data_IF_386070641363
#
_entry.id   IF_386070641363
#
_cell.length_a   1.000
_cell.length_b   1.000
_cell.length_c   1.000
_cell.angle_alpha   90.00
_cell.angle_beta   90.00
_cell.angle_gamma   90.00
#
_symmetry.space_group_name_H-M   'P 1'
#
loop_
_entity.id
_entity.type
_entity.pdbx_description
1 polymer ?
#
# COMPACT_ATOMS: atom_id res chain seq x y z
N UNK A 1 -21.70 8.56 -8.01
CA UNK A 1 -21.04 6.96 -8.32
C UNK A 1 -21.24 5.74 -8.07
N UNK A 2 -21.72 5.13 -8.17
CA UNK A 2 -21.98 3.38 -8.16
C UNK A 2 -20.78 2.95 -7.99
N UNK A 3 -21.07 2.06 -6.44
CA UNK A 3 -19.81 0.98 -5.91
C UNK A 3 -20.13 -0.37 -7.48
N UNK A 4 -19.07 -1.16 -7.97
CA UNK A 4 -19.55 -2.01 -8.27
C UNK A 4 -20.06 -2.80 -7.59
N UNK A 5 -21.18 -3.39 -7.75
CA UNK A 5 -21.82 -4.61 -7.27
C UNK A 5 -21.42 -5.90 -7.65
N UNK A 6 -20.55 -6.66 -7.42
CA UNK A 6 -19.98 -8.02 -7.10
C UNK A 6 -20.51 -8.64 -8.24
N UNK A 7 -21.52 -8.74 -8.76
CA UNK A 7 -22.63 -9.06 -9.88
C UNK A 7 -22.02 -9.58 -11.12
N UNK A 8 -20.51 -9.70 -11.45
CA UNK A 8 -20.16 -10.10 -12.44
C UNK A 8 -20.34 -12.24 -12.03
N UNK A 9 -20.04 -12.74 -13.31
CA UNK A 9 -20.23 -14.34 -13.71
C UNK A 9 -18.71 -15.03 -12.71
N UNK A 10 -17.86 -14.17 -12.08
CA UNK A 10 -17.54 -14.69 -10.63
C UNK A 10 -18.12 -15.21 -9.80
N UNK A 11 -17.29 -16.46 -9.30
CA UNK A 11 -18.34 -16.95 -8.16
C UNK A 11 -18.24 -15.90 -7.19
N UNK A 12 -18.71 -15.69 -5.99
CA UNK A 12 -18.99 -14.66 -5.06
C UNK A 12 -18.07 -15.31 -4.08
N UNK A 13 -16.71 -15.13 -4.14
CA UNK A 13 -15.81 -15.03 -3.33
C UNK A 13 -15.96 -14.20 -1.94
N UNK A 14 -16.16 -14.93 -0.94
CA UNK A 14 -16.55 -13.85 0.36
C UNK A 14 -15.48 -13.15 0.56
N UNK A 15 -15.77 -11.10 -0.01
CA UNK A 15 -14.78 -10.77 0.45
C UNK A 15 -14.03 -10.53 1.74
N UNK A 16 -13.18 -11.34 1.81
CA UNK A 16 -12.20 -11.71 3.01
C UNK A 16 -11.61 -10.37 3.88
N UNK A 17 -11.18 -9.02 3.41
CA UNK A 17 -11.00 -8.04 3.35
C UNK A 17 -10.89 -7.03 2.47
N UNK A 18 -10.93 -5.89 2.96
CA UNK A 18 -11.11 -4.43 2.27
C UNK A 18 -10.26 -3.47 2.78
N UNK A 19 -9.37 -3.12 2.12
CA UNK A 19 -8.17 -2.26 2.18
C UNK A 19 -8.41 -0.58 1.22
N UNK A 20 -8.13 0.41 2.03
CA UNK A 20 -8.44 1.59 1.20
C UNK A 20 -7.10 2.59 0.81
N UNK A 21 -6.24 2.47 -0.35
CA UNK A 21 -5.09 3.60 -0.49
C UNK A 21 -5.75 4.67 -1.41
N UNK A 22 -4.84 5.50 -1.05
CA UNK A 22 -4.66 6.68 -2.20
C UNK A 22 -4.06 5.79 -3.45
N UNK A 23 -4.47 6.99 -4.43
CA UNK A 23 -3.71 6.53 -5.60
C UNK A 23 -2.02 7.11 -5.53
N UNK A 24 -2.03 7.78 -4.75
CA UNK A 24 -0.57 8.38 -4.35
C UNK A 24 0.50 7.37 -3.93
N UNK A 25 -0.47 6.48 -2.97
CA UNK A 25 0.28 5.32 -2.15
C UNK A 25 0.68 4.03 -2.97
N UNK A 26 -0.14 4.17 -4.14
CA UNK A 26 -0.04 2.89 -4.97
C UNK A 26 1.47 3.34 -5.74
N UNK A 27 1.17 4.35 -6.48
CA UNK A 27 2.22 5.27 -6.88
C UNK A 27 3.44 5.04 -6.65
N UNK A 28 3.39 5.30 -5.38
CA UNK A 28 4.53 5.22 -4.32
C UNK A 28 5.10 4.03 -4.30
N UNK A 29 4.03 3.11 -3.90
CA UNK A 29 4.60 0.76 -4.15
C UNK A 29 5.28 0.74 -5.43
N UNK A 30 4.84 1.39 -6.43
CA UNK A 30 4.93 1.36 -7.99
C UNK A 30 6.63 2.04 -7.67
N UNK A 31 7.28 2.87 -7.73
CA UNK A 31 8.34 3.27 -7.34
C UNK A 31 9.63 1.98 -6.51
N UNK A 32 8.86 1.98 -5.42
CA UNK A 32 9.74 0.83 -4.62
C UNK A 32 9.86 -0.52 -5.54
N UNK A 33 9.00 -1.14 -6.54
CA UNK A 33 8.72 -2.27 -7.21
C UNK A 33 9.94 -2.13 -8.09
N UNK A 34 9.91 -0.75 -8.75
CA UNK A 34 10.68 -0.10 -9.99
C UNK A 34 11.76 -0.37 -9.49
N UNK A 35 12.37 0.13 -8.39
CA UNK A 35 13.87 0.36 -7.65
C UNK A 35 14.15 -1.07 -7.27
N UNK A 36 13.73 -2.15 -7.05
CA UNK A 36 14.00 -3.33 -7.07
C UNK A 36 14.20 -4.25 -8.15
N UNK A 37 14.67 -3.84 -8.82
CA UNK A 37 14.80 -4.14 -10.63
C UNK A 37 15.80 -5.52 -10.68
N UNK A 38 16.45 -5.71 -9.46
CA UNK A 38 17.27 -6.81 -9.61
C UNK A 38 16.78 -8.36 -9.03
N UNK A 39 14.79 -8.70 -9.11
CA UNK A 39 14.62 -9.78 -8.42
C UNK A 39 13.91 -10.03 -7.45
N UNK A 40 14.83 -8.92 -6.55
CA UNK A 40 14.63 -9.30 -4.92
C UNK A 40 13.02 -9.65 -4.79
N UNK A 41 12.71 -10.02 -4.24
CA UNK A 41 11.07 -10.23 -3.36
C UNK A 41 10.99 -8.41 -2.35
N UNK A 42 9.69 -8.01 -2.16
CA UNK A 42 9.25 -7.20 -1.16
C UNK A 42 8.60 -7.99 -0.14
N UNK A 43 9.10 -7.92 1.37
CA UNK A 43 7.45 -8.04 1.60
C UNK A 43 6.98 -7.07 1.92
N UNK A 44 5.95 -7.36 1.88
CA UNK A 44 4.13 -6.10 2.08
C UNK A 44 3.39 -6.41 3.12
N UNK A 45 3.36 -5.12 4.02
CA UNK A 45 2.69 -5.64 4.91
C UNK A 45 1.55 -4.42 5.00
N UNK A 46 0.14 -4.85 5.02
CA UNK A 46 -0.97 -3.35 4.50
C UNK A 46 -1.68 -3.83 6.00
N UNK A 47 -1.35 -2.36 6.62
CA UNK A 47 -2.16 -1.92 7.68
C UNK A 47 -2.86 -0.71 7.40
N UNK A 48 -3.74 -0.18 8.40
CA UNK A 48 -4.95 0.59 8.47
C UNK A 48 -4.32 1.93 8.33
N UNK A 49 -3.44 2.01 8.49
CA UNK A 49 -2.56 3.36 8.55
C UNK A 49 -1.45 3.66 7.01
N UNK A 50 -1.21 2.41 6.50
CA UNK A 50 -1.10 2.69 5.37
C UNK A 50 -0.29 0.91 4.90
N UNK A 51 0.92 1.86 4.20
CA UNK A 51 1.51 0.48 3.85
C UNK A 51 3.03 0.02 4.28
N UNK A 52 3.64 -0.84 4.47
CA UNK A 52 4.85 -1.10 5.11
C UNK A 52 5.68 -1.99 4.09
N UNK A 53 7.21 -1.91 3.64
CA UNK A 53 7.41 -2.82 2.42
C UNK A 53 9.14 -2.62 3.21
N UNK A 54 9.41 -3.86 2.80
CA UNK A 54 10.62 -4.47 3.49
C UNK A 54 10.90 -4.46 2.05
N UNK A 55 12.45 -3.68 1.83
CA UNK A 55 13.30 -4.02 0.98
C UNK A 55 14.40 -5.08 0.58
N UNK A 56 14.85 -5.87 -0.04
CA UNK A 56 16.07 -7.12 0.08
C UNK A 56 16.84 -6.98 0.81
N UNK A 57 17.28 -5.63 0.85
CA UNK A 57 18.74 -5.18 1.87
C UNK A 57 18.09 -5.11 3.19
N UNK A 58 16.90 -5.05 3.35
CA UNK A 58 15.91 -5.26 4.65
C UNK A 58 16.16 -3.83 5.65
N UNK A 59 15.83 -2.67 4.55
CA UNK A 59 15.43 -1.22 4.95
C UNK A 59 13.74 -1.61 5.42
N UNK A 60 13.16 -0.95 5.75
CA UNK A 60 12.06 -0.27 5.99
C UNK A 60 11.67 0.99 5.90
N UNK A 61 10.51 1.24 4.55
CA UNK A 61 10.00 2.01 4.10
C UNK A 61 8.55 1.85 4.81
N UNK A 62 7.78 3.17 4.64
CA UNK A 62 6.38 3.28 5.07
C UNK A 62 5.78 4.24 3.94
N UNK A 63 4.61 3.97 3.76
CA UNK A 63 3.95 4.53 2.33
C UNK A 63 2.76 5.08 3.08
N UNK A 64 2.41 5.72 3.14
CA UNK A 64 1.45 6.85 4.12
C UNK A 64 0.74 7.98 4.67
N UNK A 65 -0.25 8.49 4.94
CA UNK A 65 0.11 9.95 4.71
C UNK A 65 0.81 10.50 6.13
N UNK A 66 1.98 10.53 5.33
CA UNK A 66 2.87 11.77 6.70
C UNK A 66 1.93 12.55 7.70
N UNK A 67 2.28 11.87 8.89
CA UNK A 67 1.12 12.26 10.07
C UNK A 67 2.29 13.78 10.13
N UNK A 68 1.60 15.08 9.99
CA UNK A 68 2.16 16.49 10.16
C UNK A 68 3.03 16.20 11.77
N UNK A 69 4.13 16.03 12.40
CA UNK A 69 4.68 16.00 13.22
C UNK A 69 4.03 17.47 13.84
N UNK A 70 3.01 17.79 14.61
CA UNK A 70 2.87 19.36 15.20
C UNK A 70 4.27 19.52 15.84
N UNK A 71 4.89 20.37 15.43
CA UNK A 71 5.64 21.61 16.01
C UNK A 71 6.82 21.00 16.55
N UNK A 72 8.12 21.70 16.72
CA UNK A 72 8.36 23.18 17.51
C UNK A 72 8.64 23.91 16.82
N UNK A 73 7.85 25.14 16.60
CA UNK A 73 8.30 26.35 16.19
C UNK A 73 9.74 26.94 17.53
N UNK A 74 10.56 27.26 17.35
CA UNK A 74 11.68 27.85 18.09
C UNK A 74 11.53 29.17 17.96
#
# INVERSE_FOLDING_TARGET
>A
MEQPTGEGPYPSSPLIIRVEFTIEMLRNLLVVFEATSDGGSLDIELRESGIWVLTPEGHPLFIGPMTQSRSYDA
#
